data_IF_837735141103
#
_entry.id   IF_837735141103
#
_cell.length_a   1.000
_cell.length_b   1.000
_cell.length_c   1.000
_cell.angle_alpha   90.00
_cell.angle_beta   90.00
_cell.angle_gamma   90.00
#
_symmetry.space_group_name_H-M   'P 1'
#
loop_
_entity.id
_entity.type
_entity.pdbx_description
1 polymer ?
#
# COMPACT_ATOMS: atom_id res chain seq x y z
N UNK A 1 13.89 7.61 76.24
CA UNK A 1 13.34 8.54 75.68
C UNK A 1 13.37 7.04 74.21
N UNK A 2 12.19 6.83 73.70
CA UNK A 2 11.79 5.42 72.97
C UNK A 2 12.13 6.23 71.29
N UNK A 3 13.16 5.36 71.00
CA UNK A 3 13.00 5.40 69.27
C UNK A 3 11.73 4.89 68.52
N UNK A 4 11.40 5.87 67.27
CA UNK A 4 10.66 5.39 66.13
C UNK A 4 11.13 4.49 65.69
N UNK A 5 10.28 3.53 65.11
CA UNK A 5 10.01 2.21 64.32
C UNK A 5 9.76 2.99 63.12
N UNK A 6 10.82 2.20 61.86
CA UNK A 6 10.55 3.25 60.77
C UNK A 6 10.03 2.25 59.89
N UNK A 7 9.04 2.21 58.66
CA UNK A 7 7.71 1.19 58.25
C UNK A 7 8.64 0.07 57.13
N UNK A 8 8.36 -0.89 57.47
CA UNK A 8 8.61 -2.59 56.69
C UNK A 8 8.38 -2.25 55.28
N UNK A 9 10.00 -2.85 54.51
CA UNK A 9 9.05 -2.78 53.24
C UNK A 9 8.43 -3.81 52.58
N UNK A 10 7.37 -3.89 52.09
CA UNK A 10 6.73 -4.91 51.60
C UNK A 10 7.79 -5.78 50.51
N UNK A 11 8.48 -6.80 50.47
CA UNK A 11 8.32 -7.40 48.95
C UNK A 11 7.41 -7.70 48.26
N UNK A 12 7.28 -7.06 46.79
CA UNK A 12 6.81 -7.37 46.08
C UNK A 12 7.16 -9.17 45.43
N UNK A 13 6.43 -10.12 45.47
CA UNK A 13 6.52 -11.24 44.60
C UNK A 13 6.38 -11.06 43.29
N UNK A 14 7.03 -11.71 42.41
CA UNK A 14 7.24 -11.77 40.80
C UNK A 14 5.82 -12.01 40.29
N UNK A 15 5.25 -11.65 39.34
CA UNK A 15 4.12 -11.88 39.10
C UNK A 15 4.47 -12.84 38.06
N UNK A 16 3.80 -13.77 38.02
CA UNK A 16 3.56 -15.01 37.05
C UNK A 16 3.48 -14.50 35.57
N UNK A 17 3.69 -14.52 34.23
CA UNK A 17 3.68 -14.49 32.85
C UNK A 17 2.39 -15.37 32.54
N UNK A 18 0.97 -14.28 32.46
CA UNK A 18 -0.02 -14.63 31.82
C UNK A 18 0.27 -15.65 30.41
N UNK A 19 0.09 -17.03 30.92
CA UNK A 19 -0.38 -17.51 29.90
C UNK A 19 -1.21 -17.44 28.60
N UNK A 20 -0.16 -17.11 27.56
CA UNK A 20 -0.60 -16.37 26.03
C UNK A 20 -1.86 -17.83 25.71
N UNK A 21 -3.42 -17.25 25.42
CA UNK A 21 -4.43 -17.78 25.07
C UNK A 21 -3.87 -18.46 23.47
N UNK A 22 -4.36 -19.68 23.42
CA UNK A 22 -3.81 -20.47 22.18
C UNK A 22 -4.48 -19.31 21.09
N UNK A 23 -4.01 -18.56 20.36
CA UNK A 23 -4.44 -18.36 18.61
C UNK A 23 -5.59 -19.11 18.26
N UNK A 24 -6.78 -18.84 17.50
CA UNK A 24 -7.18 -19.57 16.69
C UNK A 24 -6.38 -20.39 15.76
N UNK A 25 -5.86 -21.65 15.18
CA UNK A 25 -4.95 -22.22 14.29
C UNK A 25 -5.15 -21.67 12.73
N UNK A 26 -4.60 -20.60 12.45
CA UNK A 26 -4.70 -20.51 10.98
C UNK A 26 -4.69 -21.99 10.38
N UNK A 27 -5.88 -21.89 9.38
CA UNK A 27 -6.30 -22.95 8.35
C UNK A 27 -4.97 -23.32 7.68
N UNK A 28 -4.10 -24.44 8.22
CA UNK A 28 -2.76 -25.06 7.43
C UNK A 28 -3.61 -25.42 6.41
N UNK A 29 -2.43 -25.28 5.01
CA UNK A 29 -2.67 -25.03 3.54
C UNK A 29 -4.24 -24.75 3.13
N UNK A 30 -4.27 -23.16 2.94
CA UNK A 30 -5.06 -22.70 1.62
C UNK A 30 -4.36 -23.05 0.53
N UNK A 31 -4.44 -24.11 0.19
CA UNK A 31 -4.19 -24.42 -1.49
C UNK A 31 -4.94 -22.75 -1.95
N UNK A 32 -3.53 -22.36 -2.47
CA UNK A 32 -3.82 -21.19 -3.33
C UNK A 32 -4.68 -22.21 -4.41
N UNK A 33 -5.87 -21.69 -4.35
CA UNK A 33 -6.94 -21.95 -5.79
C UNK A 33 -5.57 -21.29 -6.88
N UNK A 34 -5.85 -21.57 -8.08
CA UNK A 34 -5.66 -21.10 -9.18
C UNK A 34 -5.83 -19.87 -9.11
N UNK A 35 -6.07 -18.49 -7.96
CA UNK A 35 -6.35 -17.98 -8.39
C UNK A 35 -5.36 -16.43 -7.19
N UNK A 36 -5.15 -15.62 -7.78
CA UNK A 36 -4.63 -14.45 -6.54
C UNK A 36 -5.54 -13.36 -7.00
N UNK A 37 -5.86 -13.02 -5.59
CA UNK A 37 -6.62 -11.24 -5.89
C UNK A 37 -5.97 -10.15 -4.85
N UNK A 38 -5.21 -9.33 -5.50
CA UNK A 38 -4.65 -7.80 -4.65
C UNK A 38 -5.42 -6.84 -5.19
N UNK A 39 -6.05 -6.27 -3.71
CA UNK A 39 -6.23 -4.37 -3.84
C UNK A 39 -5.67 -3.52 -3.06
N UNK A 40 -5.20 -2.66 -3.24
CA UNK A 40 -4.43 -1.41 -3.16
C UNK A 40 -5.60 -0.39 -2.86
N UNK A 41 -5.49 0.14 -2.03
CA UNK A 41 -6.03 1.83 -1.73
C UNK A 41 -5.58 2.57 -0.99
N UNK A 42 -5.26 3.75 -1.37
CA UNK A 42 -4.62 4.70 -0.31
C UNK A 42 -5.81 5.10 0.69
N UNK A 43 -5.62 5.02 1.44
CA UNK A 43 -6.90 5.81 2.44
C UNK A 43 -7.35 6.96 3.49
N UNK A 44 -6.11 7.53 3.03
CA UNK A 44 -6.17 8.97 3.29
C UNK A 44 -6.42 9.25 4.89
N UNK A 45 -5.95 8.04 5.59
CA UNK A 45 -6.04 8.54 7.34
C UNK A 45 -6.96 7.32 7.70
N UNK A 46 -6.27 6.01 7.93
CA UNK A 46 -7.00 5.18 8.20
C UNK A 46 -7.96 4.73 9.23
N UNK A 47 -7.61 5.58 10.04
CA UNK A 47 -8.65 6.30 11.58
C UNK A 47 -10.14 6.89 10.79
N UNK A 48 -9.68 7.23 9.92
CA UNK A 48 -11.17 7.86 9.40
C UNK A 48 -11.48 6.92 8.37
N UNK A 49 -10.80 6.52 7.58
CA UNK A 49 -11.44 5.66 6.75
C UNK A 49 -12.52 4.36 7.05
N UNK A 50 -11.36 3.81 8.67
CA UNK A 50 -12.54 3.34 9.05
C UNK A 50 -13.91 3.34 9.50
N UNK A 51 -14.38 4.56 10.01
CA UNK A 51 -15.61 5.16 10.53
C UNK A 51 -16.40 5.21 9.18
N UNK A 52 -16.16 5.04 8.00
CA UNK A 52 -17.28 5.56 6.90
C UNK A 52 -17.16 4.35 6.00
N UNK A 53 -16.58 3.14 6.40
CA UNK A 53 -16.84 1.89 5.47
C UNK A 53 -15.67 1.20 5.11
N UNK A 54 -14.66 1.36 5.79
CA UNK A 54 -13.18 0.49 5.51
C UNK A 54 -13.34 -0.67 6.14
N UNK A 55 -13.92 -0.95 6.97
CA UNK A 55 -13.75 -2.15 7.50
C UNK A 55 -15.16 -3.03 7.20
N UNK A 56 -15.97 -2.40 6.83
CA UNK A 56 -17.08 -3.20 6.50
C UNK A 56 -16.58 -3.64 4.58
N UNK A 57 -15.96 -2.69 4.27
CA UNK A 57 -15.10 -3.59 2.92
C UNK A 57 -13.94 -4.52 2.99
N UNK A 58 -13.34 -4.50 4.05
CA UNK A 58 -12.58 -4.87 4.62
C UNK A 58 -12.45 -6.61 4.75
N UNK A 59 -13.96 -6.52 5.76
CA UNK A 59 -14.48 -7.99 5.76
C UNK A 59 -15.76 -8.43 4.87
N UNK A 60 -15.77 -8.07 3.69
CA UNK A 60 -16.32 -8.24 2.65
C UNK A 60 -15.73 -8.34 0.93
N UNK A 61 -14.36 -8.18 1.00
CA UNK A 61 -13.36 -7.77 0.30
C UNK A 61 -12.78 -9.62 -0.58
N UNK A 62 -13.24 -9.71 -1.75
CA UNK A 62 -12.86 -10.87 -2.14
C UNK A 62 -11.08 -11.30 -2.43
N UNK A 63 -10.67 -9.88 -1.88
CA UNK A 63 -8.83 -10.04 -1.75
C UNK A 63 -8.16 -10.72 -0.89
N UNK A 64 -7.50 -11.43 -1.56
CA UNK A 64 -6.35 -12.16 -0.68
C UNK A 64 -5.61 -11.23 -0.08
N UNK A 65 -4.78 -10.27 -0.51
CA UNK A 65 -3.80 -9.29 -0.09
C UNK A 65 -4.72 -8.26 -0.66
N UNK A 66 -4.68 -7.20 0.81
CA UNK A 66 -5.21 -5.55 0.63
C UNK A 66 -3.82 -4.68 1.03
N UNK A 67 -3.40 -4.10 0.14
CA UNK A 67 -2.39 -3.06 0.53
C UNK A 67 -2.92 -1.67 0.81
N UNK A 68 -2.59 -0.74 1.92
CA UNK A 68 -2.93 0.38 2.23
C UNK A 68 -2.20 1.30 2.44
N UNK A 69 -2.49 2.78 1.61
CA UNK A 69 -1.20 3.24 1.74
C UNK A 69 -1.65 4.90 2.49
N UNK A 70 -1.02 5.89 2.86
CA UNK A 70 -1.63 6.80 4.08
C UNK A 70 -2.54 6.40 4.75
N UNK A 71 -1.81 5.22 5.87
CA UNK A 71 -2.25 5.23 7.13
C UNK A 71 -2.92 5.94 8.26
N UNK A 72 -1.62 6.79 8.19
CA UNK A 72 -0.97 8.25 9.18
C UNK A 72 -1.60 8.26 10.28
N UNK A 73 -0.96 6.49 10.75
CA UNK A 73 -1.38 6.57 12.51
C UNK A 73 -0.33 5.16 12.67
N UNK A 74 -0.49 5.32 14.36
CA UNK A 74 0.85 3.93 14.72
C UNK A 74 -0.78 3.12 14.90
N UNK A 75 -0.25 1.75 15.02
CA UNK A 75 -0.95 1.02 15.70
C UNK A 75 -1.78 0.91 16.59
N UNK A 76 -1.53 1.66 17.99
CA UNK A 76 -1.89 2.29 19.24
C UNK A 76 -2.93 2.92 19.14
N UNK A 77 -3.08 4.02 17.91
CA UNK A 77 -4.10 4.88 17.45
C UNK A 77 -4.98 4.05 16.36
N UNK A 78 -5.36 3.43 16.14
CA UNK A 78 -6.14 2.48 15.26
C UNK A 78 -7.03 1.40 16.03
N UNK A 79 -8.48 1.32 15.81
CA UNK A 79 -9.41 0.51 16.26
C UNK A 79 -8.95 -0.92 15.91
N UNK A 80 -9.09 -1.51 16.87
CA UNK A 80 -8.57 -3.20 16.82
C UNK A 80 -8.97 -3.93 15.71
N UNK A 81 -9.82 -4.00 15.27
CA UNK A 81 -10.88 -3.97 13.87
C UNK A 81 -9.81 -3.71 12.24
N UNK A 82 -8.95 -3.32 12.56
CA UNK A 82 -8.03 -2.86 12.02
C UNK A 82 -6.24 -3.06 12.15
N UNK A 83 -6.56 -3.11 13.23
CA UNK A 83 -4.78 -3.48 13.84
C UNK A 83 -4.90 -5.24 13.41
N UNK A 84 -5.59 -5.54 13.95
CA UNK A 84 -6.04 -7.40 14.13
C UNK A 84 -7.37 -7.92 13.45
N UNK A 85 -7.89 -7.36 12.18
CA UNK A 85 -8.91 -7.51 11.73
C UNK A 85 -9.38 -9.40 11.37
N UNK A 86 -10.56 -9.66 11.59
CA UNK A 86 -10.46 -11.46 11.67
C UNK A 86 -10.37 -12.04 10.72
N UNK A 87 -9.71 -13.14 10.26
CA UNK A 87 -9.17 -13.89 9.14
C UNK A 87 -7.99 -13.14 8.04
N UNK A 88 -7.18 -12.16 8.78
CA UNK A 88 -6.16 -11.59 8.25
C UNK A 88 -5.12 -11.56 9.34
N UNK A 89 -3.55 -11.79 8.73
CA UNK A 89 -2.89 -11.13 8.65
C UNK A 89 -2.35 -10.32 8.51
N UNK A 90 -1.72 -9.03 9.43
CA UNK A 90 -1.66 -7.58 9.42
C UNK A 90 -0.14 -7.17 9.70
N UNK A 91 0.38 -6.54 8.42
CA UNK A 91 1.72 -5.77 8.48
C UNK A 91 1.63 -4.65 8.85
N UNK A 92 2.12 -3.47 9.64
CA UNK A 92 1.84 -1.89 9.55
C UNK A 92 3.57 -1.55 9.37
N UNK A 93 3.79 -0.18 8.37
CA UNK A 93 4.96 0.21 8.81
C UNK A 93 4.41 1.78 8.67
N UNK A 94 4.19 2.53 9.87
CA UNK A 94 3.87 3.82 10.42
C UNK A 94 5.11 4.73 10.23
N UNK A 95 5.17 6.25 9.61
CA UNK A 95 5.94 7.15 9.51
C UNK A 95 6.15 7.31 11.09
N UNK A 96 7.81 7.67 11.00
CA UNK A 96 8.42 8.49 12.50
C UNK A 96 7.49 9.94 12.62
N UNK A 97 7.29 10.59 11.37
CA UNK A 97 6.73 11.84 11.26
C UNK A 97 5.46 11.59 11.22
N UNK A 98 4.60 12.12 12.71
CA UNK A 98 3.21 11.74 13.53
C UNK A 98 2.25 12.61 12.54
N UNK A 99 1.08 11.55 11.77
CA UNK A 99 -0.11 11.97 11.62
C UNK A 99 0.70 11.89 9.54
N UNK A 100 1.45 11.56 9.35
CA UNK A 100 2.06 11.42 7.95
C UNK A 100 2.16 9.96 7.34
N UNK A 101 2.16 9.98 5.93
CA UNK A 101 2.60 8.66 5.22
C UNK A 101 1.96 7.68 5.83
N UNK A 102 2.96 6.57 6.14
CA UNK A 102 2.48 4.81 6.65
C UNK A 102 1.44 4.07 5.76
N UNK A 103 2.04 2.88 5.29
CA UNK A 103 1.34 2.16 4.82
C UNK A 103 0.97 0.69 5.74
N UNK A 104 -0.08 -0.39 5.09
CA UNK A 104 -0.22 -1.25 5.53
C UNK A 104 0.00 -2.31 4.65
N UNK A 105 -0.17 -3.43 4.74
CA UNK A 105 -0.43 -4.88 4.19
C UNK A 105 -1.52 -5.41 4.85
N UNK A 106 -2.70 -6.31 4.58
CA UNK A 106 -3.57 -7.03 5.01
C UNK A 106 -3.31 -8.54 3.88
N UNK A 107 -3.08 -9.78 4.77
CA UNK A 107 -2.95 -10.71 4.14
C UNK A 107 -3.78 -12.03 4.57
N UNK A 108 -4.70 -12.68 3.36
CA UNK A 108 -5.41 -13.89 4.10
C UNK A 108 -4.55 -15.09 4.09
N UNK A 109 -3.23 -15.16 4.06
CA UNK A 109 -1.76 -16.16 3.99
C UNK A 109 -1.18 -15.57 4.67
N UNK A 110 -0.67 -16.40 6.46
CA UNK A 110 1.02 -16.02 6.52
C UNK A 110 1.86 -15.91 5.79
N UNK A 111 2.14 -14.81 5.76
CA UNK A 111 3.69 -14.43 5.07
C UNK A 111 4.82 -14.90 5.45
N UNK A 112 6.05 -15.92 4.55
CA UNK A 112 7.17 -16.57 5.36
C UNK A 112 8.33 -14.78 5.95
N UNK A 113 8.24 -14.14 5.03
CA UNK A 113 8.53 -12.67 5.82
C UNK A 113 8.02 -11.49 5.55
N UNK A 114 8.01 -10.41 6.11
CA UNK A 114 7.47 -8.99 6.32
C UNK A 114 9.02 -8.29 6.30
N UNK A 115 8.94 -7.18 5.48
CA UNK A 115 10.32 -6.11 4.72
C UNK A 115 9.08 -4.89 5.00
N UNK A 116 10.26 -4.33 6.35
CA UNK A 116 9.74 -2.55 6.15
C UNK A 116 10.66 -1.72 5.43
N UNK A 117 10.51 -0.96 4.74
CA UNK A 117 11.54 -0.18 3.93
C UNK A 117 12.11 -0.92 2.52
N UNK A 118 12.72 -0.09 2.00
CA UNK A 118 13.77 -0.67 0.64
C UNK A 118 15.17 -0.59 1.11
N UNK A 119 15.31 -0.36 1.97
CA UNK A 119 17.30 -0.12 2.24
C UNK A 119 18.10 1.32 1.67
N UNK A 120 17.00 2.19 1.78
CA UNK A 120 17.77 3.90 1.61
C UNK A 120 17.63 4.21 3.10
N UNK A 121 18.79 4.72 3.81
CA UNK A 121 18.69 5.36 4.87
C UNK A 121 17.70 6.67 5.24
N UNK A 122 17.82 7.30 3.89
CA UNK A 122 16.41 8.56 4.27
C UNK A 122 15.08 7.89 4.33
N UNK A 123 14.78 6.81 3.86
CA UNK A 123 13.81 6.32 4.07
C UNK A 123 12.94 5.64 4.61
N UNK A 124 13.78 5.00 5.50
CA UNK A 124 13.85 3.97 6.24
C UNK A 124 12.55 3.51 6.93
N UNK A 125 12.13 4.75 8.00
CA UNK A 125 11.37 5.14 8.88
C UNK A 125 10.49 6.01 8.15
N UNK A 126 10.14 6.07 6.79
CA UNK A 126 9.45 7.43 6.34
C UNK A 126 8.05 6.63 6.15
N UNK A 127 7.56 5.35 6.33
CA UNK A 127 6.47 4.41 6.10
C UNK A 127 5.89 4.80 4.73
N UNK A 128 6.97 4.76 4.07
CA UNK A 128 6.40 4.54 2.17
C UNK A 128 6.64 3.12 1.81
N UNK A 129 7.41 2.26 2.22
CA UNK A 129 7.34 0.85 1.64
C UNK A 129 6.96 -0.64 2.76
N UNK A 130 6.37 -1.25 2.37
CA UNK A 130 6.27 -2.65 3.25
C UNK A 130 5.91 -3.64 2.49
N UNK A 131 6.66 -4.58 2.39
CA UNK A 131 6.33 -6.11 1.62
C UNK A 131 5.69 -7.28 2.58
N UNK A 132 5.43 -7.70 1.81
CA UNK A 132 4.88 -9.60 2.28
C UNK A 132 5.25 -10.17 1.34
N UNK A 133 6.03 -11.59 1.73
CA UNK A 133 6.55 -12.20 0.84
C UNK A 133 5.50 -13.72 1.01
N UNK A 134 4.62 -14.01 0.01
CA UNK A 134 4.10 -14.94 0.25
C UNK A 134 4.58 -16.33 -0.60
N UNK A 135 4.26 -17.61 -0.64
CA UNK A 135 5.12 -18.45 -1.00
C UNK A 135 5.54 -18.95 -2.62
N UNK A 136 4.82 -18.25 -3.52
CA UNK A 136 5.06 -17.85 -4.77
C UNK A 136 5.03 -15.84 -5.44
N UNK A 137 4.75 -15.28 -4.72
CA UNK A 137 4.82 -14.04 -4.71
C UNK A 137 4.83 -13.07 -3.90
N UNK A 138 5.78 -11.88 -4.15
CA UNK A 138 6.02 -10.66 -3.13
C UNK A 138 5.10 -9.80 -3.44
N UNK A 139 4.52 -9.51 -2.40
CA UNK A 139 3.28 -8.12 -2.53
C UNK A 139 3.92 -7.11 -1.82
N UNK A 140 4.07 -5.77 -2.43
CA UNK A 140 4.88 -4.60 -1.64
C UNK A 140 3.53 -3.91 -1.85
N UNK A 141 3.38 -2.66 -0.84
CA UNK A 141 2.64 -1.42 -0.54
C UNK A 141 3.47 -0.24 -0.81
N UNK A 142 3.43 0.47 -1.49
CA UNK A 142 3.68 1.76 -2.17
C UNK A 142 3.22 3.04 -1.70
N UNK A 143 3.81 3.96 -1.05
CA UNK A 143 3.24 5.67 -1.47
C UNK A 143 4.52 6.17 -1.65
N UNK A 144 4.43 6.06 -2.86
CA UNK A 144 5.74 7.52 -3.64
C UNK A 144 5.09 8.79 -3.04
N UNK A 145 6.31 9.73 -2.85
CA UNK A 145 5.93 10.53 -2.47
C UNK A 145 5.34 11.84 -3.36
N UNK A 146 4.30 12.18 -3.07
CA UNK A 146 3.64 12.95 -4.47
C UNK A 146 4.13 14.32 -4.77
N UNK A 147 5.00 15.22 -4.33
CA UNK A 147 5.99 16.16 -4.83
C UNK A 147 5.46 17.13 -4.94
N UNK A 148 6.17 18.40 -4.94
CA UNK A 148 4.84 19.91 -5.14
C UNK A 148 6.71 20.62 -6.03
N UNK A 149 5.97 21.18 -7.09
CA UNK A 149 7.25 21.81 -8.02
C UNK A 149 7.78 22.67 -7.15
N UNK A 150 8.76 23.24 -7.20
CA UNK A 150 9.80 24.39 -7.20
C UNK A 150 9.91 24.13 -5.28
N UNK A 151 9.65 23.02 -4.84
CA UNK A 151 9.99 22.65 -3.03
C UNK A 151 10.47 21.32 -2.87
N UNK A 152 11.33 21.93 -1.66
CA UNK A 152 12.13 20.37 -1.02
C UNK A 152 10.62 18.81 -1.41
N UNK A 153 9.36 19.22 -1.20
CA UNK A 153 8.51 18.06 -1.60
C UNK A 153 9.01 17.44 -2.95
N UNK A 154 9.32 18.23 -3.95
CA UNK A 154 9.60 17.64 -4.96
C UNK A 154 11.10 16.53 -5.33
N UNK A 155 12.24 17.99 -4.11
CA UNK A 155 13.21 17.36 -4.41
C UNK A 155 13.48 16.00 -3.27
N UNK A 156 12.62 15.54 -2.58
CA UNK A 156 12.26 14.26 -1.75
C UNK A 156 11.93 13.29 -2.33
N UNK A 157 10.50 13.57 -3.21
CA UNK A 157 10.49 12.84 -4.71
C UNK A 157 11.34 11.97 -5.64
N UNK A 158 12.10 13.08 -5.96
CA UNK A 158 13.53 13.15 -7.23
C UNK A 158 14.09 11.98 -6.50
N UNK A 159 14.88 12.32 -5.08
CA UNK A 159 15.53 11.41 -4.54
C UNK A 159 15.05 9.96 -4.06
N UNK A 160 13.64 10.05 -4.03
CA UNK A 160 12.92 9.03 -3.56
C UNK A 160 13.03 7.96 -4.86
N UNK A 161 12.78 8.34 -5.97
CA UNK A 161 12.68 7.86 -7.72
C UNK A 161 14.13 7.53 -7.77
N UNK A 162 14.98 8.48 -7.48
CA UNK A 162 16.40 7.75 -8.19
C UNK A 162 16.75 6.78 -7.28
N UNK A 163 16.43 6.13 -6.25
CA UNK A 163 17.02 5.21 -4.86
C UNK A 163 16.23 3.75 -5.21
N UNK A 164 15.02 3.94 -5.46
CA UNK A 164 14.08 3.33 -5.67
C UNK A 164 14.01 2.58 -7.15
N UNK A 165 14.93 3.12 -8.10
CA UNK A 165 14.55 1.80 -9.03
C UNK A 165 15.43 1.09 -9.23
N UNK A 166 16.89 1.52 -8.78
CA UNK A 166 18.05 0.14 -8.76
C UNK A 166 17.34 -0.59 -7.83
N UNK A 167 16.75 -0.63 -6.69
CA UNK A 167 15.42 -1.41 -5.90
C UNK A 167 14.74 -2.64 -6.41
N UNK A 168 14.23 -1.66 -7.34
CA UNK A 168 13.06 -2.60 -7.93
C UNK A 168 14.02 -3.76 -8.78
N UNK A 169 15.12 -3.20 -9.75
CA UNK A 169 15.77 -3.96 -10.53
C UNK A 169 15.93 -5.65 -9.67
N UNK A 170 16.46 -5.08 -8.55
CA UNK A 170 17.41 -6.23 -7.39
C UNK A 170 15.95 -6.49 -6.41
N UNK A 171 15.18 -6.16 -6.06
CA UNK A 171 13.96 -7.26 -5.75
C UNK A 171 13.11 -7.79 -6.40
N UNK A 172 13.57 -7.79 -7.78
CA UNK A 172 12.67 -8.41 -9.14
C UNK A 172 13.60 -10.26 -9.22
N UNK A 173 15.15 -9.63 -9.27
CA UNK A 173 16.36 -10.47 -9.40
C UNK A 173 16.10 -11.66 -8.00
N UNK A 174 15.92 -11.22 -6.92
CA UNK A 174 16.10 -11.69 -5.82
C UNK A 174 15.04 -12.94 -5.88
N UNK A 175 13.43 -11.84 -5.81
CA UNK A 175 12.16 -12.80 -6.14
C UNK A 175 12.48 -14.35 -7.10
N UNK A 176 13.59 -14.13 -8.12
CA UNK A 176 13.49 -14.97 -9.57
C UNK A 176 13.73 -15.77 -8.64
N UNK A 177 14.81 -15.62 -8.11
CA UNK A 177 15.85 -16.40 -8.20
C UNK A 177 15.28 -17.78 -6.85
N UNK A 178 14.69 -16.69 -5.65
CA UNK A 178 13.68 -17.98 -5.06
C UNK A 178 12.17 -18.30 -5.33
N UNK A 179 12.39 -18.21 -6.88
CA UNK A 179 10.98 -18.96 -7.76
C UNK A 179 10.15 -17.97 -7.54
N UNK A 180 9.88 -17.02 -6.80
CA UNK A 180 8.69 -15.90 -6.60
C UNK A 180 8.50 -14.97 -8.06
N UNK A 181 7.33 -14.52 -7.71
CA UNK A 181 7.07 -13.17 -9.12
C UNK A 181 6.68 -12.23 -7.51
N UNK A 182 6.65 -10.63 -8.34
CA UNK A 182 6.84 -9.42 -7.42
C UNK A 182 5.60 -9.15 -7.94
N UNK A 183 4.83 -8.19 -6.84
CA UNK A 183 3.50 -7.19 -7.47
C UNK A 183 4.40 -6.27 -6.56
N UNK A 184 4.24 -5.05 -7.16
CA UNK A 184 5.04 -3.65 -6.00
C UNK A 184 2.87 -2.68 -6.87
N UNK A 185 2.48 -2.45 -6.13
CA UNK A 185 0.69 -2.20 -5.91
C UNK A 185 0.84 -0.69 -4.96
N UNK A 186 0.20 -0.10 -5.16
CA UNK A 186 0.04 1.12 -4.30
C UNK A 186 0.17 2.74 -5.26
N UNK A 187 0.19 3.47 -4.63
CA UNK A 187 -0.46 5.31 -5.29
C UNK A 187 1.43 5.73 -5.81
N UNK A 188 1.35 5.57 -6.59
CA UNK A 188 2.73 5.75 -7.70
C UNK A 188 2.80 7.23 -7.83
N UNK A 189 1.88 8.10 -7.02
CA UNK A 189 1.74 9.50 -7.56
C UNK A 189 2.36 10.11 -8.34
N UNK A 190 2.05 9.17 -9.97
CA UNK A 190 2.28 9.90 -11.14
C UNK A 190 1.46 8.71 -12.16
N UNK A 191 1.12 9.97 -13.04
CA UNK A 191 -0.04 9.53 -14.49
C UNK A 191 1.38 9.26 -15.00
N UNK A 192 1.38 7.98 -16.12
CA UNK A 192 2.15 7.86 -16.69
C UNK A 192 1.79 8.55 -18.10
N UNK A 193 0.37 8.06 -18.86
CA UNK A 193 0.34 8.95 -20.06
C UNK A 193 -0.69 9.92 -20.29
N UNK A 194 -1.73 10.30 -20.90
CA UNK A 194 -2.62 11.30 -21.13
C UNK A 194 -3.45 10.51 -21.06
N UNK A 195 -3.71 9.54 -20.65
CA UNK A 195 -4.82 8.49 -21.19
C UNK A 195 -5.43 8.57 -19.30
N UNK A 196 -4.33 8.87 -18.93
CA UNK A 196 -4.59 9.11 -17.44
C UNK A 196 -4.50 9.45 -16.29
N UNK A 197 -5.01 10.92 -17.35
CA UNK A 197 -5.85 12.08 -16.03
C UNK A 197 -6.54 12.82 -16.89
N UNK A 198 -7.65 13.32 -16.48
CA UNK A 198 -8.58 13.54 -17.53
C UNK A 198 -8.31 15.30 -18.22
N UNK A 199 -7.44 15.87 -17.39
CA UNK A 199 -6.85 17.46 -17.77
C UNK A 199 -5.32 17.29 -18.04
N UNK A 200 -5.11 16.38 -18.76
CA UNK A 200 -3.92 16.85 -18.90
C UNK A 200 -2.77 17.36 -19.27
N UNK A 201 -3.45 18.64 -20.37
CA UNK A 201 -2.90 19.21 -20.72
C UNK A 201 -2.75 20.61 -19.90
N UNK A 202 -3.61 20.88 -18.76
CA UNK A 202 -3.61 21.85 -17.66
C UNK A 202 -2.52 21.11 -16.76
N UNK A 203 -2.29 19.76 -16.40
CA UNK A 203 -1.48 19.39 -15.47
C UNK A 203 0.11 19.08 -16.00
N UNK A 204 0.63 19.62 -17.39
CA UNK A 204 1.98 18.87 -17.82
C UNK A 204 3.55 19.80 -16.86
N UNK A 205 2.94 20.42 -15.92
CA UNK A 205 3.86 21.52 -14.75
C UNK A 205 3.26 21.31 -14.05
N UNK A 206 2.70 19.74 -13.49
CA UNK A 206 2.55 19.70 -11.95
C UNK A 206 3.14 18.68 -11.97
N UNK A 207 3.67 18.36 -10.44
CA UNK A 207 4.53 17.32 -10.04
C UNK A 207 3.00 15.91 -10.36
N UNK A 208 3.52 14.91 -10.65
CA UNK A 208 2.56 13.84 -11.07
C UNK A 208 2.26 13.32 -12.41
N UNK A 209 2.82 14.46 -13.15
CA UNK A 209 2.70 14.72 -14.97
C UNK A 209 3.97 15.39 -15.33
N UNK A 210 4.88 15.43 -14.54
CA UNK A 210 6.12 15.85 -14.86
C UNK A 210 6.76 14.87 -16.56
N UNK A 211 7.33 15.64 -17.24
CA UNK A 211 8.04 14.50 -18.13
C UNK A 211 9.29 13.88 -17.66
N UNK A 212 9.93 14.35 -16.50
CA UNK A 212 10.84 13.48 -15.95
C UNK A 212 10.54 12.26 -15.04
N UNK A 213 8.97 12.82 -14.22
CA UNK A 213 8.66 11.74 -13.19
C UNK A 213 8.03 10.55 -14.40
N UNK A 214 7.25 11.10 -15.61
CA UNK A 214 6.97 10.01 -16.48
C UNK A 214 7.78 9.39 -17.41
N UNK A 215 8.55 9.56 -17.59
CA UNK A 215 10.45 8.90 -18.10
C UNK A 215 10.75 8.12 -17.14
N UNK A 216 10.93 8.38 -16.12
CA UNK A 216 11.70 7.44 -15.05
C UNK A 216 10.27 6.44 -14.59
N UNK A 217 8.70 6.58 -14.57
CA UNK A 217 7.97 5.30 -14.62
C UNK A 217 8.29 4.52 -15.83
N UNK A 218 8.41 4.94 -17.02
CA UNK A 218 9.10 4.29 -18.13
C UNK A 218 10.06 3.66 -17.56
N UNK A 219 11.01 3.90 -17.01
CA UNK A 219 12.26 2.92 -16.93
C UNK A 219 11.82 2.12 -15.88
N UNK A 220 10.81 2.24 -15.49
CA UNK A 220 10.83 1.21 -13.92
C UNK A 220 9.74 -0.06 -15.15
N UNK A 221 9.15 0.13 -16.07
CA UNK A 221 8.98 -0.67 -17.22
C UNK A 221 9.75 -1.44 -18.07
N UNK A 222 10.98 -0.58 -18.52
CA UNK A 222 11.62 -1.17 -19.24
C UNK A 222 13.25 -1.65 -18.68
N UNK A 223 13.43 -0.98 -17.70
CA UNK A 223 14.73 -1.69 -16.91
C UNK A 223 14.82 -2.34 -16.23
N UNK A 224 13.41 -1.85 -14.94
CA UNK A 224 12.91 -2.81 -14.11
C UNK A 224 12.37 -4.27 -14.50
N UNK A 225 11.65 -3.97 -15.68
CA UNK A 225 10.71 -5.20 -16.36
C UNK A 225 9.57 -5.31 -15.51
N UNK A 226 9.20 -4.66 -15.33
CA UNK A 226 7.54 -4.36 -14.17
C UNK A 226 6.75 -3.68 -15.24
N UNK A 227 5.19 -4.56 -15.35
CA UNK A 227 4.36 -4.09 -16.17
C UNK A 227 3.02 -3.65 -15.55
N UNK A 228 2.14 -2.72 -16.07
CA UNK A 228 1.26 -1.71 -15.22
C UNK A 228 0.15 -3.24 -15.75
N UNK A 229 -0.73 -3.39 -15.28
CA UNK A 229 -1.54 -4.86 -15.10
C UNK A 229 -2.68 -4.20 -15.99
N UNK A 230 -3.20 -2.84 -15.41
CA UNK A 230 -4.54 -2.15 -15.84
C UNK A 230 -3.80 -2.08 -17.47
N UNK A 231 -2.81 -1.29 -17.61
CA UNK A 231 -2.82 -1.11 -19.48
C UNK A 231 -2.01 -2.13 -19.83
N UNK A 232 -2.04 -2.98 -19.54
CA UNK A 232 -2.13 -4.92 -20.38
C UNK A 232 -3.37 -5.27 -20.62
N UNK A 233 -4.79 -4.97 -19.83
CA UNK A 233 -5.70 -4.91 -20.32
C UNK A 233 -6.17 -4.34 -20.69
N UNK A 234 -5.91 -2.95 -20.91
CA UNK A 234 -6.74 -1.66 -21.65
C UNK A 234 -5.30 -0.52 -21.83
N UNK A 235 -4.98 -1.03 -22.99
CA UNK A 235 -3.73 0.16 -23.20
C UNK A 235 -4.18 1.47 -23.69
N UNK A 236 -5.29 1.36 -24.50
CA UNK A 236 -5.13 2.79 -24.68
C UNK A 236 -6.82 3.83 -24.05
N UNK A 237 -7.75 2.96 -23.77
CA UNK A 237 -8.44 3.87 -22.77
C UNK A 237 -8.47 4.51 -22.06
N UNK A 238 -9.46 5.84 -21.53
CA UNK A 238 -9.60 6.74 -20.83
C UNK A 238 -9.35 6.13 -19.43
N UNK A 239 -8.36 6.55 -18.05
CA UNK A 239 -8.47 5.70 -16.90
C UNK A 239 -8.74 4.53 -17.16
N UNK A 240 -9.17 3.77 -16.00
CA UNK A 240 -10.04 4.09 -14.98
C UNK A 240 -9.35 5.36 -13.89
N UNK A 241 -10.05 6.13 -13.62
CA UNK A 241 -9.30 7.56 -12.90
C UNK A 241 -9.11 6.28 -11.16
N UNK A 242 -8.16 6.67 -11.06
CA UNK A 242 -8.43 6.20 -9.47
C UNK A 242 -8.49 7.11 -7.69
N UNK A 243 -8.22 8.65 -8.16
CA UNK A 243 -8.10 9.76 -7.26
C UNK A 243 -9.11 10.55 -7.85
N UNK A 244 -9.55 11.57 -6.82
CA UNK A 244 -10.30 12.63 -7.52
C UNK A 244 -10.17 13.30 -6.26
N UNK A 245 -9.85 14.97 -6.36
CA UNK A 245 -9.56 15.80 -5.81
C UNK A 245 -11.18 16.11 -4.88
N UNK A 246 -10.68 16.40 -3.21
CA UNK A 246 -12.00 16.73 -3.09
C UNK A 246 -12.36 18.14 -3.40
N UNK A 247 -11.90 19.19 -4.58
CA UNK A 247 -12.05 20.47 -4.87
C UNK A 247 -12.83 20.03 -6.42
N UNK A 248 -13.67 21.36 -6.38
CA UNK A 248 -14.10 21.08 -7.65
C UNK A 248 -15.41 20.56 -8.67
N UNK A 249 -15.84 19.83 -7.55
CA UNK A 249 -17.04 18.70 -8.29
C UNK A 249 -16.26 17.80 -9.05
N UNK A 250 -14.47 17.24 -9.03
CA UNK A 250 -13.87 16.26 -9.52
C UNK A 250 -14.39 14.91 -9.55
N UNK A 251 -14.61 14.73 -8.81
CA UNK A 251 -15.39 13.38 -8.75
C UNK A 251 -16.88 13.35 -9.36
N UNK A 252 -17.50 14.12 -9.42
CA UNK A 252 -18.70 14.03 -10.04
C UNK A 252 -18.64 14.42 -11.42
N UNK A 253 -17.59 15.04 -11.55
CA UNK A 253 -17.28 15.33 -13.36
C UNK A 253 -16.59 14.48 -13.70
N UNK A 254 -16.17 13.33 -13.32
CA UNK A 254 -15.16 12.10 -13.33
C UNK A 254 -13.79 12.73 -13.84
N UNK A 255 -13.53 13.63 -13.15
CA UNK A 255 -12.15 14.61 -13.31
C UNK A 255 -11.17 13.87 -12.31
N UNK A 256 -10.88 12.77 -12.60
CA UNK A 256 -10.13 11.84 -11.81
C UNK A 256 -8.18 11.69 -12.63
N UNK A 257 -7.77 11.39 -11.79
CA UNK A 257 -6.06 10.95 -11.95
C UNK A 257 -6.08 9.58 -12.00
N UNK A 258 -5.14 8.81 -12.50
CA UNK A 258 -4.71 7.13 -12.48
C UNK A 258 -3.42 7.00 -11.89
N UNK A 259 -3.07 7.30 -10.64
CA UNK A 259 -2.10 7.09 -9.76
C UNK A 259 -2.15 5.72 -8.99
N UNK A 260 -2.65 5.31 -8.53
CA UNK A 260 -3.09 3.43 -7.97
C UNK A 260 -2.54 2.77 -8.83
N UNK A 261 -1.60 1.94 -9.18
CA UNK A 261 -1.24 1.00 -9.90
C UNK A 261 -1.22 -0.10 -9.40
N UNK A 262 -0.63 -1.15 -10.26
CA UNK A 262 -0.22 -2.25 -9.53
C UNK A 262 0.70 -2.85 -10.73
N UNK A 263 2.18 -2.94 -10.48
CA UNK A 263 3.05 -3.46 -11.58
C UNK A 263 3.61 -4.46 -11.27
N UNK A 264 3.34 -5.26 -12.47
CA UNK A 264 4.01 -6.83 -11.72
C UNK A 264 4.92 -7.52 -12.49
N UNK A 265 6.41 -8.11 -12.15
CA UNK A 265 6.92 -9.01 -12.90
C UNK A 265 5.80 -10.07 -14.14
N UNK A 266 6.64 -10.12 -15.00
CA UNK A 266 5.94 -10.04 -16.06
C UNK A 266 5.54 -11.64 -16.11
N UNK A 267 6.01 -12.95 -15.11
CA UNK A 267 5.59 -14.14 -15.14
C UNK A 267 4.46 -13.76 -14.54
N UNK A 268 3.74 -12.58 -14.02
CA UNK A 268 2.62 -12.16 -13.07
C UNK A 268 1.54 -12.06 -13.84
N UNK A 269 2.58 -10.80 -14.71
CA UNK A 269 1.71 -9.92 -15.24
C UNK A 269 0.98 -10.51 -16.30
N UNK A 270 1.59 -11.40 -16.94
CA UNK A 270 1.12 -12.63 -18.00
C UNK A 270 -0.32 -13.41 -17.94
N UNK A 271 -0.47 -13.65 -16.60
CA UNK A 271 -1.49 -13.88 -15.74
C UNK A 271 -2.86 -13.44 -15.30
N UNK A 272 -2.47 -12.01 -15.09
CA UNK A 272 -3.78 -11.01 -14.81
C UNK A 272 -5.06 -11.11 -16.09
N UNK A 273 -6.08 -11.05 -14.95
CA UNK A 273 -7.46 -11.59 -15.80
C UNK A 273 -8.58 -10.43 -15.70
N UNK A 274 -8.31 -9.87 -14.86
CA UNK A 274 -9.50 -8.37 -14.80
C UNK A 274 -8.28 -7.55 -13.17
N UNK A 275 -8.73 -6.46 -13.77
CA UNK A 275 -8.47 -4.67 -13.03
C UNK A 275 -9.71 -4.46 -13.02
N UNK A 276 -10.14 -3.82 -11.83
CA UNK A 276 -11.48 -3.37 -11.24
C UNK A 276 -10.77 -2.03 -10.42
N UNK A 277 -11.41 -0.84 -11.15
CA UNK A 277 -11.42 0.38 -10.05
C UNK A 277 -12.94 0.45 -9.13
N UNK A 278 -13.16 0.13 -8.03
CA UNK A 278 -14.06 -0.12 -7.02
C UNK A 278 -14.48 1.08 -6.73
N UNK A 279 -14.78 2.10 -7.83
CA UNK A 279 -14.98 3.62 -7.24
C UNK A 279 -16.46 3.90 -6.73
N UNK A 280 -16.70 4.41 -5.75
CA UNK A 280 -18.24 4.82 -4.68
C UNK A 280 -18.85 5.15 -5.76
N UNK A 281 -20.35 4.94 -5.27
CA UNK A 281 -21.40 5.35 -6.44
C UNK A 281 -21.64 6.88 -6.29
N UNK A 282 -21.49 7.47 -5.05
CA UNK A 282 -21.87 8.78 -4.84
C UNK A 282 -20.35 9.40 -4.15
N UNK A 283 -20.62 10.58 -4.27
CA UNK A 283 -19.49 11.43 -3.32
C UNK A 283 -19.43 10.94 -1.77
N UNK A 284 -20.27 11.32 -1.56
CA UNK A 284 -21.02 10.96 0.13
C UNK A 284 -20.94 9.98 0.88
N UNK A 285 -20.47 8.96 -0.31
CA UNK A 285 -20.04 7.10 0.08
C UNK A 285 -18.93 7.07 -0.01
N UNK A 286 -17.70 8.15 -0.71
CA UNK A 286 -16.43 7.67 -0.03
C UNK A 286 -15.72 7.30 0.89
N UNK A 287 -15.22 6.85 1.11
CA UNK A 287 -14.05 6.40 2.66
C UNK A 287 -12.86 7.47 2.42
N UNK A 288 -12.67 7.48 0.95
CA UNK A 288 -10.96 7.88 1.14
C UNK A 288 -11.40 9.03 -0.06
N UNK A 289 -10.70 9.91 -0.71
CA UNK A 289 -10.15 9.98 -2.30
C UNK A 289 -9.60 9.56 -3.30
N UNK A 290 -9.46 8.43 -3.32
CA UNK A 290 -9.52 7.49 -3.94
C UNK A 290 -10.22 6.02 -4.17
N UNK A 291 -10.02 5.32 -4.88
CA UNK A 291 -10.40 3.94 -5.04
C UNK A 291 -9.82 2.69 -4.64
N UNK A 292 -10.57 1.41 -4.11
CA UNK A 292 -9.54 0.17 -4.12
C UNK A 292 -9.51 0.11 -6.13
N UNK A 293 -8.04 -0.42 -6.48
CA UNK A 293 -7.57 -0.87 -7.25
C UNK A 293 -7.35 -2.48 -6.93
N UNK A 294 -8.30 -3.44 -7.68
CA UNK A 294 -8.05 -4.75 -7.32
C UNK A 294 -8.13 -5.52 -8.38
N UNK A 295 -6.92 -6.51 -8.91
CA UNK A 295 -6.80 -7.03 -9.75
C UNK A 295 -6.71 -8.48 -9.49
N UNK A 296 -6.79 -9.61 -10.33
CA UNK A 296 -7.06 -10.51 -10.10
C UNK A 296 -6.24 -11.47 -11.29
N UNK A 297 -5.16 -12.13 -10.69
CA UNK A 297 -4.81 -13.46 -11.31
C UNK A 297 -4.38 -14.61 -11.26
N UNK A 298 -4.31 -15.42 -12.37
CA UNK A 298 -4.43 -16.50 -12.54
C UNK A 298 -2.91 -17.47 -12.38
N UNK A 299 -2.76 -18.12 -10.90
CA UNK A 299 -1.20 -18.28 -10.22
C UNK A 299 -1.15 -20.03 -10.11
#
# INVERSE_FOLDING_TARGET
MPGAAGPTSARQEPRTPRQGHPHPTANPAGSVRGVLTVSTVNVNGLRAAAKKGFVEWLATTKADVVACQEVRATAEQLPADVVDPDGWFAAHAPSVVKGRNGVAVYSRVQPDEVRVGFGEPEFEDSGRYLEVHLPKVVVASLYLPSGDVGTERQDEKERFMAAFLPYLVELRAKAAADGREVVVVGDWNIAYDSVDLKNWRGNRKNSGFLPEEREWLGRVYTEAGYTDVQRRLDPEGPGPYTWWSYRGQAFDNDSGWRIDCQLATPGLADKVVSVVVERAAAYDQRWSDHAPVTATYDV
#
